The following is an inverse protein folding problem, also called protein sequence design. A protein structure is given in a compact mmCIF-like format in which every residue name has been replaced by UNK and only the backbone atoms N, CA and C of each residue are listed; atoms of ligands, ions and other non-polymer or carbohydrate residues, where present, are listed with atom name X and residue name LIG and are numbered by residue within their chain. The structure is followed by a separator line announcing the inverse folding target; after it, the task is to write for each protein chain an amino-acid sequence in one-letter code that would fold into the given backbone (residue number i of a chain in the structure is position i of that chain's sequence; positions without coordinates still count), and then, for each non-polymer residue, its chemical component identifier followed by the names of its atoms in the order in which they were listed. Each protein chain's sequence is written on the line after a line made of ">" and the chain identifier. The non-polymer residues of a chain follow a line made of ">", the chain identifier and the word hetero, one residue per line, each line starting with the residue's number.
data_IF_877597348784
#
_entry.id   IF_877597348784
#
_cell.length_a   1.000
_cell.length_b   1.000
_cell.length_c   1.000
_cell.angle_alpha   90.00
_cell.angle_beta   90.00
_cell.angle_gamma   90.00
#
_symmetry.space_group_name_H-M   'P 1'
#
loop_
_entity.id
_entity.type
_entity.pdbx_description
1 polymer ?
#
# COMPACT_ATOMS: atom_id res chain seq x y z
N UNK A 1 -47.93 -25.81 -27.04
CA UNK A 1 -47.30 -26.19 -26.81
C UNK A 1 -46.06 -24.92 -25.87
N UNK A 2 -46.52 -24.04 -25.84
CA UNK A 2 -46.17 -22.27 -25.98
C UNK A 2 -46.07 -21.42 -24.02
N UNK A 3 -47.06 -22.45 -23.50
CA UNK A 3 -47.72 -21.77 -22.27
C UNK A 3 -46.62 -21.70 -20.69
N UNK A 4 -45.75 -22.74 -21.28
CA UNK A 4 -44.78 -23.16 -20.06
C UNK A 4 -43.38 -22.51 -20.01
N UNK A 5 -43.15 -21.85 -21.64
CA UNK A 5 -42.10 -20.79 -21.35
C UNK A 5 -42.13 -19.69 -21.36
N UNK A 6 -43.35 -18.76 -20.80
CA UNK A 6 -44.09 -17.91 -21.11
C UNK A 6 -43.82 -17.36 -19.29
N UNK A 7 -44.39 -18.35 -18.67
CA UNK A 7 -44.69 -18.50 -16.86
C UNK A 7 -43.37 -18.61 -16.19
N UNK A 8 -42.38 -19.48 -16.46
CA UNK A 8 -40.97 -19.83 -16.19
C UNK A 8 -39.98 -18.10 -16.39
N UNK A 9 -40.79 -17.63 -17.22
CA UNK A 9 -39.64 -16.16 -17.77
C UNK A 9 -40.67 -15.04 -16.87
N UNK A 10 -41.78 -15.13 -16.08
CA UNK A 10 -42.63 -14.52 -15.34
C UNK A 10 -41.88 -14.65 -13.98
N UNK A 11 -41.70 -15.96 -13.47
CA UNK A 11 -41.16 -16.18 -12.06
C UNK A 11 -39.97 -15.73 -12.20
N UNK A 12 -39.03 -15.89 -12.99
CA UNK A 12 -37.55 -15.68 -13.25
C UNK A 12 -37.57 -14.20 -12.89
N UNK A 13 -38.39 -13.13 -13.06
CA UNK A 13 -38.13 -12.18 -13.37
C UNK A 13 -38.74 -11.16 -11.70
N UNK A 14 -39.65 -11.80 -11.42
CA UNK A 14 -40.37 -11.59 -10.21
C UNK A 14 -39.12 -11.82 -8.92
N UNK A 15 -38.42 -12.68 -8.94
CA UNK A 15 -37.26 -13.57 -8.16
C UNK A 15 -36.05 -12.21 -8.09
N UNK A 16 -35.57 -11.92 -9.46
CA UNK A 16 -34.64 -10.96 -9.39
C UNK A 16 -35.11 -9.77 -9.27
N UNK A 17 -36.10 -9.30 -9.10
CA UNK A 17 -36.63 -7.97 -9.02
C UNK A 17 -36.70 -7.59 -7.64
N UNK A 18 -37.47 -9.23 -7.29
CA UNK A 18 -37.44 -9.15 -5.58
C UNK A 18 -36.70 -9.50 -4.60
N UNK A 19 -35.34 -9.92 -4.95
CA UNK A 19 -34.00 -10.39 -4.44
C UNK A 19 -33.13 -8.47 -4.72
N UNK A 20 -33.37 -7.74 -5.52
CA UNK A 20 -32.70 -6.62 -6.17
C UNK A 20 -33.37 -5.70 -4.83
N UNK A 21 -34.78 -5.28 -4.44
CA UNK A 21 -35.69 -4.49 -3.73
C UNK A 21 -35.05 -5.13 -2.12
N UNK A 22 -34.96 -6.49 -1.80
CA UNK A 22 -34.37 -6.85 -0.49
C UNK A 22 -33.20 -6.50 -0.26
N UNK A 23 -32.04 -6.85 -1.43
CA UNK A 23 -30.22 -6.50 -1.27
C UNK A 23 -30.66 -4.34 -0.62
N UNK A 24 -31.50 -3.57 -1.90
CA UNK A 24 -31.51 -2.17 -1.38
C UNK A 24 -31.64 -1.55 -0.11
N UNK A 25 -32.72 -2.20 0.23
CA UNK A 25 -33.31 -2.48 1.54
C UNK A 25 -32.36 -2.36 2.72
N UNK A 26 -31.81 -3.73 2.61
CA UNK A 26 -30.24 -3.90 3.08
C UNK A 26 -29.14 -2.97 3.22
N UNK A 27 -28.95 -2.51 1.97
CA UNK A 27 -27.91 -1.38 2.54
C UNK A 27 -28.42 0.05 2.63
N UNK A 28 -29.59 0.17 2.40
CA UNK A 28 -29.86 1.36 2.87
C UNK A 28 -30.12 1.08 4.62
N UNK A 29 -30.47 0.54 4.99
CA UNK A 29 -30.32 0.17 6.91
C UNK A 29 -28.83 0.48 7.36
N UNK A 30 -28.35 0.27 6.62
CA UNK A 30 -26.28 -0.30 7.08
C UNK A 30 -25.88 1.44 6.24
N UNK A 31 -26.14 2.50 5.51
CA UNK A 31 -25.36 3.10 5.19
C UNK A 31 -26.12 4.59 5.83
N UNK A 32 -27.27 4.42 5.63
CA UNK A 32 -28.31 5.63 5.79
C UNK A 32 -29.26 5.63 7.03
N UNK A 33 -29.04 6.82 7.74
CA UNK A 33 -30.12 6.92 9.06
C UNK A 33 -31.53 6.85 8.70
N UNK A 34 -32.13 6.20 9.20
CA UNK A 34 -33.98 6.14 9.08
C UNK A 34 -34.21 6.08 10.50
N UNK A 35 -35.31 6.25 10.43
CA UNK A 35 -36.28 6.33 11.32
C UNK A 35 -36.57 4.55 11.81
N UNK A 36 -36.31 4.11 11.41
CA UNK A 36 -36.46 2.42 11.30
C UNK A 36 -35.15 1.78 11.90
N UNK A 37 -33.83 2.17 11.91
CA UNK A 37 -32.59 2.51 12.24
C UNK A 37 -32.70 3.28 13.84
N UNK A 38 -33.37 3.88 14.19
CA UNK A 38 -33.10 5.29 14.99
C UNK A 38 -32.11 5.85 15.06
N UNK A 39 -32.27 6.08 13.42
CA UNK A 39 -31.10 7.27 12.97
C UNK A 39 -29.74 6.91 13.52
N UNK A 40 -29.33 5.52 13.82
CA UNK A 40 -27.80 5.31 13.67
C UNK A 40 -27.43 3.89 12.73
N UNK A 41 -26.71 4.43 12.11
CA UNK A 41 -26.11 3.60 10.71
C UNK A 41 -25.89 1.97 11.31
N UNK A 42 -26.54 1.24 11.05
CA UNK A 42 -25.26 -0.18 11.68
C UNK A 42 -23.81 -0.32 11.04
N UNK A 43 -23.33 0.19 10.00
CA UNK A 43 -22.10 0.53 9.77
C UNK A 43 -21.21 0.83 10.48
N UNK A 44 -21.67 1.98 11.26
CA UNK A 44 -21.46 2.97 12.46
C UNK A 44 -21.19 2.69 13.98
N UNK A 45 -21.87 1.14 14.28
CA UNK A 45 -21.98 1.38 15.22
C UNK A 45 -20.96 0.55 15.98
N UNK A 46 -20.81 0.50 17.54
CA UNK A 46 -19.41 0.21 17.98
C UNK A 46 -18.80 -0.92 18.06
N UNK A 47 -20.14 -2.05 17.91
CA UNK A 47 -19.03 -3.34 17.27
C UNK A 47 -18.71 -3.46 16.54
N UNK A 48 -19.64 -3.12 14.73
CA UNK A 48 -18.86 -2.83 13.64
C UNK A 48 -17.58 -2.43 13.71
N UNK A 49 -17.67 -1.22 14.23
CA UNK A 49 -15.94 -0.54 14.20
C UNK A 49 -15.24 -1.03 15.18
N UNK A 50 -15.56 -2.31 16.22
CA UNK A 50 -14.60 -2.73 16.65
C UNK A 50 -14.12 -4.01 15.86
N UNK A 51 -14.59 -4.52 15.05
CA UNK A 51 -14.47 -5.47 14.00
C UNK A 51 -13.52 -5.13 12.73
N UNK A 52 -13.96 -3.63 11.64
CA UNK A 52 -13.16 -3.05 11.25
C UNK A 52 -11.44 -2.52 11.90
N UNK A 53 -11.64 -1.77 12.99
CA UNK A 53 -10.32 -1.93 13.85
C UNK A 53 -9.30 -3.55 13.91
N UNK A 54 -10.18 -4.44 14.26
CA UNK A 54 -9.35 -5.54 14.24
C UNK A 54 -8.93 -6.13 12.86
N UNK A 55 -9.56 -6.05 11.77
CA UNK A 55 -9.20 -6.39 10.14
C UNK A 55 -8.28 -5.16 10.06
N UNK A 56 -8.15 -3.83 10.30
CA UNK A 56 -7.12 -2.71 9.56
C UNK A 56 -6.06 -3.58 10.35
N UNK A 57 -5.95 -3.23 11.31
CA UNK A 57 -4.67 -3.56 12.80
C UNK A 57 -4.18 -4.97 11.73
N UNK A 58 -5.03 -6.32 11.32
CA UNK A 58 -4.78 -7.36 10.90
C UNK A 58 -4.18 -7.15 9.76
N UNK A 59 -4.45 -6.31 8.77
CA UNK A 59 -4.14 -6.29 7.39
C UNK A 59 -2.58 -5.50 7.62
N UNK A 60 -2.95 -4.42 8.69
CA UNK A 60 -1.51 -4.07 8.33
C UNK A 60 -0.43 -4.94 9.36
N UNK A 61 -0.85 -5.82 10.57
CA UNK A 61 0.12 -6.52 10.70
C UNK A 61 0.75 -7.60 9.55
N UNK A 62 -0.04 -8.11 8.81
CA UNK A 62 0.15 -8.87 8.01
C UNK A 62 0.84 -8.59 7.18
N UNK A 63 0.95 -6.86 6.35
CA UNK A 63 1.64 -6.14 5.76
C UNK A 63 3.06 -6.02 6.21
N UNK A 64 3.14 -5.48 7.32
CA UNK A 64 4.14 -5.81 7.64
C UNK A 64 5.21 -6.73 8.03
N UNK A 65 4.47 -7.90 8.25
CA UNK A 65 4.95 -9.19 8.52
C UNK A 65 5.62 -9.52 7.07
N UNK A 66 5.04 -9.34 6.22
CA UNK A 66 5.21 -9.97 4.61
C UNK A 66 6.81 -8.72 3.87
N UNK A 67 6.49 -7.47 4.42
CA UNK A 67 7.45 -6.55 4.27
C UNK A 67 8.87 -7.10 4.77
N UNK A 68 8.85 -7.57 6.01
CA UNK A 68 9.78 -7.98 7.08
C UNK A 68 10.32 -9.24 6.73
N UNK A 69 9.76 -10.00 6.09
CA UNK A 69 10.38 -11.21 5.53
C UNK A 69 10.88 -11.12 4.14
N UNK A 70 10.20 -10.66 3.46
CA UNK A 70 10.53 -10.60 2.23
C UNK A 70 12.10 -9.32 1.32
N UNK A 71 11.64 -8.26 2.54
CA UNK A 71 13.02 -7.53 2.83
C UNK A 71 13.64 -6.94 3.91
N UNK A 72 14.60 -7.98 4.12
CA UNK A 72 15.00 -7.92 5.94
C UNK A 72 16.01 -7.10 5.66
N UNK A 73 16.84 -6.18 4.68
CA UNK A 73 17.46 -4.99 4.92
C UNK A 73 16.72 -3.73 4.47
N UNK A 74 16.58 -2.70 5.83
CA UNK A 74 15.70 -1.57 5.71
C UNK A 74 16.64 -0.39 4.08
N UNK A 75 18.08 -1.09 3.75
CA UNK A 75 18.47 -0.20 2.67
C UNK A 75 17.14 -0.83 1.26
N UNK A 76 16.89 -1.74 1.13
CA UNK A 76 15.87 -1.86 0.06
C UNK A 76 14.88 -1.36 -0.05
N UNK A 77 14.36 -0.82 1.34
CA UNK A 77 13.21 0.45 1.10
C UNK A 77 13.55 2.02 0.50
N UNK A 78 14.93 2.30 0.44
CA UNK A 78 15.31 3.59 0.20
C UNK A 78 15.21 3.78 -0.76
N UNK A 79 14.60 5.29 -1.21
CA UNK A 79 13.90 5.60 -2.32
C UNK A 79 15.08 6.00 -2.96
N UNK A 80 16.12 6.34 -3.15
CA UNK A 80 17.77 6.39 -3.65
C UNK A 80 18.41 5.11 -3.65
N UNK A 81 18.66 4.64 -4.72
CA UNK A 81 19.85 3.72 -5.13
C UNK A 81 20.99 4.48 -5.36
N UNK A 82 22.17 3.48 -5.62
CA UNK A 82 23.69 4.05 -6.29
C UNK A 82 23.38 4.57 -7.63
N UNK A 83 22.90 3.70 -8.50
CA UNK A 83 21.98 4.06 -9.72
C UNK A 83 21.20 5.29 -10.28
N UNK A 84 20.46 5.60 -8.91
CA UNK A 84 19.41 6.92 -8.88
C UNK A 84 20.24 8.07 -8.65
N UNK A 85 21.21 7.72 -7.58
CA UNK A 85 22.45 9.18 -7.11
C UNK A 85 22.77 9.29 -8.28
N UNK A 86 23.47 8.63 -9.44
CA UNK A 86 24.52 8.70 -10.82
C UNK A 86 23.36 9.59 -11.55
N UNK A 87 22.45 9.13 -11.81
CA UNK A 87 21.07 9.48 -12.33
C UNK A 87 21.29 10.98 -12.44
N UNK A 88 20.80 11.45 -11.37
CA UNK A 88 20.00 12.49 -10.35
C UNK A 88 21.32 13.50 -10.62
N UNK A 89 22.42 13.01 -10.38
CA UNK A 89 24.01 13.95 -10.53
C UNK A 89 24.43 14.15 -12.07
N UNK A 90 24.18 13.08 -12.55
CA UNK A 90 24.26 13.67 -13.81
C UNK A 90 23.36 14.32 -14.85
N UNK A 91 22.26 14.25 -14.24
CA UNK A 91 20.78 15.31 -14.91
C UNK A 91 21.42 16.55 -14.10
N UNK A 92 22.06 17.30 -13.11
CA UNK A 92 22.29 18.25 -12.94
C UNK A 92 23.65 18.48 -13.45
N UNK A 93 24.34 17.64 -14.06
CA UNK A 93 25.99 18.19 -14.43
C UNK A 93 25.28 18.66 -16.20
N UNK A 94 24.64 18.04 -16.75
CA UNK A 94 24.02 17.88 -17.98
C UNK A 94 23.45 19.50 -18.06
N UNK A 95 22.54 19.82 -17.10
CA UNK A 95 21.93 21.09 -17.15
C UNK A 95 22.79 21.74 -16.93
N UNK A 96 24.26 21.58 -16.37
CA UNK A 96 25.54 23.01 -16.00
C UNK A 96 25.92 22.84 -17.42
N UNK A 97 26.30 22.03 -18.06
CA UNK A 97 26.84 22.16 -19.54
C UNK A 97 28.13 21.12 -19.39
N UNK A 98 28.22 20.53 -18.60
CA UNK A 98 29.65 19.86 -17.62
C UNK A 98 29.18 18.35 -18.03
N UNK A 99 30.28 17.86 -18.42
CA UNK A 99 30.17 16.09 -18.59
C UNK A 99 29.54 14.99 -17.94
N UNK A 100 29.11 14.66 -18.04
CA UNK A 100 28.58 13.26 -17.60
C UNK A 100 29.66 12.46 -16.69
N UNK A 101 29.30 11.71 -15.58
CA UNK A 101 29.78 11.19 -14.59
C UNK A 101 30.00 9.39 -15.14
N UNK A 102 31.08 8.80 -15.03
CA UNK A 102 30.53 7.52 -14.87
C UNK A 102 30.83 6.44 -13.93
N UNK A 103 30.67 5.33 -13.73
CA UNK A 103 30.87 4.37 -12.72
C UNK A 103 32.12 4.08 -12.87
N UNK A 104 32.54 4.02 -11.46
CA UNK A 104 33.85 3.27 -11.14
C UNK A 104 34.18 2.19 -9.98
N UNK A 105 33.97 1.14 -10.62
CA UNK A 105 34.15 -0.04 -9.60
C UNK A 105 34.92 -0.12 -8.04
N UNK A 106 36.43 0.65 -8.29
CA UNK A 106 37.45 0.90 -7.15
C UNK A 106 37.02 2.15 -6.59
N UNK A 107 36.22 2.86 -6.99
CA UNK A 107 35.41 4.03 -6.21
C UNK A 107 34.25 3.68 -5.41
N UNK A 108 33.47 2.92 -6.03
CA UNK A 108 31.81 2.01 -5.07
C UNK A 108 32.50 1.32 -4.03
N UNK A 109 33.70 0.79 -3.61
CA UNK A 109 34.13 -0.03 -3.07
C UNK A 109 34.75 0.48 -2.08
N UNK A 110 35.32 1.19 -2.26
CA UNK A 110 35.95 2.65 -1.17
C UNK A 110 34.45 2.94 -0.55
N UNK A 111 33.93 3.89 -1.18
CA UNK A 111 32.60 5.05 -0.73
C UNK A 111 31.78 3.53 0.19
N UNK A 112 31.94 2.31 -0.63
CA UNK A 112 30.87 1.41 0.38
C UNK A 112 31.40 0.96 1.73
N UNK A 113 32.68 0.78 1.83
CA UNK A 113 33.79 0.29 3.00
C UNK A 113 33.84 1.79 4.14
N UNK A 114 33.95 2.80 3.31
CA UNK A 114 33.62 4.19 4.34
C UNK A 114 32.73 4.32 5.15
N UNK A 115 31.40 4.00 3.88
CA UNK A 115 30.02 3.60 4.64
C UNK A 115 29.94 2.72 6.03
N UNK A 116 30.30 1.70 5.49
CA UNK A 116 29.93 0.51 6.54
C UNK A 116 30.97 0.78 8.08
N UNK A 117 32.25 1.92 7.60
CA UNK A 117 32.87 2.28 8.63
C UNK A 117 32.74 3.06 9.67
N UNK A 118 31.64 3.96 8.87
CA UNK A 118 30.68 5.18 9.69
C UNK A 118 29.78 4.46 10.24
N UNK A 119 29.02 3.42 9.49
CA UNK A 119 27.65 2.99 10.64
C UNK A 119 28.44 1.92 11.84
N UNK A 120 29.38 1.33 11.82
CA UNK A 120 30.34 0.60 12.75
C UNK A 120 30.70 1.68 14.11
N UNK A 121 31.16 2.69 13.42
CA UNK A 121 31.83 3.01 14.68
C UNK A 121 31.45 4.77 15.09
N UNK A 122 29.95 4.56 14.43
CA UNK A 122 29.13 5.81 15.50
C UNK A 122 29.23 6.98 14.73
N UNK A 123 29.94 7.57 13.79
CA UNK A 123 30.35 8.59 12.92
C UNK A 123 29.96 9.46 11.90
N UNK A 124 30.12 10.64 11.39
CA UNK A 124 29.86 10.82 9.58
C UNK A 124 30.98 12.15 9.84
N UNK A 125 31.80 11.54 8.94
CA UNK A 125 32.89 12.44 8.82
C UNK A 125 33.72 11.73 7.28
N UNK A 126 35.13 13.00 6.87
CA UNK A 126 35.57 12.12 5.92
C UNK A 126 36.76 11.85 6.09
N UNK A 127 37.11 11.83 7.51
CA UNK A 127 38.29 11.16 8.12
C UNK A 127 37.45 10.27 9.30
N UNK A 128 38.41 9.08 9.21
CA UNK A 128 38.29 8.00 10.44
C UNK A 128 38.48 9.19 11.75
N UNK A 129 37.63 9.01 12.92
CA UNK A 129 38.25 9.21 14.25
C UNK A 129 39.08 7.94 14.79
N UNK A 130 39.78 7.55 14.08
CA UNK A 130 41.17 6.34 14.62
C UNK A 130 42.01 7.33 13.48
N UNK A 131 42.17 8.16 12.48
CA UNK A 131 43.13 8.57 11.42
C UNK A 131 42.99 7.95 10.28
#
# INVERSE_FOLDING_TARGET
>A
MNDTQSTQKHDFIWYVQRARIHSLHHLKLWFIPHHENNHHPHALRPKALKAYSLLLIGVKVATAAFFFVAYPNPAQFAALTESKMIELTNASRTEAGIAALATNSQLTTAAQRKAADMIANNYFAHTSPDG
#
